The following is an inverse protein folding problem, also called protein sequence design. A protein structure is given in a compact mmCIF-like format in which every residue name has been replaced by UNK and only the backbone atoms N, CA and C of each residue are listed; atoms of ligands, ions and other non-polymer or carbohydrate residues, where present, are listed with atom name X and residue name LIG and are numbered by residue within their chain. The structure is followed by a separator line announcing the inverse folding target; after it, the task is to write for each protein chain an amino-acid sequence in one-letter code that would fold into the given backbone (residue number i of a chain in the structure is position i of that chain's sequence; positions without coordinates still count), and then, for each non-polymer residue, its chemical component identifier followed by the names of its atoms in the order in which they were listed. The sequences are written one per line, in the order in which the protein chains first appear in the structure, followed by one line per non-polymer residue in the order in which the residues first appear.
data_IF_231138677182
#
_entry.id   IF_231138677182
#
_cell.length_a   1.000
_cell.length_b   1.000
_cell.length_c   1.000
_cell.angle_alpha   90.00
_cell.angle_beta   90.00
_cell.angle_gamma   90.00
#
_symmetry.space_group_name_H-M   'P 1'
#
loop_
_entity.id
_entity.type
_entity.pdbx_description
1 polymer ?
#
# COMPACT_ATOMS: atom_id res chain seq x y z
N UNK A 1 -3.98 -6.88 31.24
CA UNK A 1 -4.38 -5.55 31.14
C UNK A 1 -4.66 -5.76 29.41
N UNK A 2 -5.43 -4.77 29.60
CA UNK A 2 -5.57 -4.54 28.20
C UNK A 2 -4.99 -2.91 27.50
N UNK A 3 -4.35 -3.17 26.27
CA UNK A 3 -2.88 -2.81 25.57
C UNK A 3 -3.58 -1.99 24.86
N UNK A 4 -3.69 -0.57 24.40
CA UNK A 4 -3.68 0.08 23.33
C UNK A 4 -2.34 0.35 22.27
N UNK A 5 -2.11 -0.20 21.18
CA UNK A 5 -1.10 -0.29 20.38
C UNK A 5 -1.48 1.13 19.40
N UNK A 6 -1.05 2.29 19.69
CA UNK A 6 -0.22 3.66 19.20
C UNK A 6 0.58 4.05 18.01
N UNK A 7 0.35 4.24 16.45
CA UNK A 7 1.25 3.71 15.36
C UNK A 7 1.57 5.06 15.53
N UNK A 8 3.44 5.42 15.60
CA UNK A 8 3.76 6.32 15.20
C UNK A 8 4.06 6.14 13.51
N UNK A 9 4.00 7.08 12.66
CA UNK A 9 3.34 7.19 11.13
C UNK A 9 4.62 8.41 10.84
N UNK A 10 4.29 9.04 9.64
CA UNK A 10 4.61 9.57 8.96
C UNK A 10 4.35 11.30 9.02
N UNK A 11 4.79 12.32 8.52
CA UNK A 11 4.50 13.74 8.12
C UNK A 11 3.12 14.30 9.53
N UNK A 12 2.13 14.78 9.00
CA UNK A 12 1.29 15.54 9.85
C UNK A 12 1.06 14.95 10.78
N UNK A 13 0.55 13.31 10.42
CA UNK A 13 -0.04 12.22 11.55
C UNK A 13 0.85 11.81 12.31
N UNK A 14 2.46 11.77 12.09
CA UNK A 14 3.45 11.87 13.41
C UNK A 14 3.28 13.62 14.03
N UNK A 15 2.76 14.69 13.16
CA UNK A 15 3.19 16.14 14.54
C UNK A 15 2.14 16.02 15.34
N UNK A 16 1.31 15.64 14.92
CA UNK A 16 -0.43 15.51 15.60
C UNK A 16 -0.44 14.67 16.65
N UNK A 17 0.33 13.21 16.23
CA UNK A 17 0.47 12.43 17.22
C UNK A 17 1.70 13.09 18.40
N UNK A 18 2.56 13.70 18.44
CA UNK A 18 3.33 14.28 19.62
C UNK A 18 2.53 14.97 20.25
N UNK A 19 1.40 15.76 20.13
CA UNK A 19 0.84 16.54 20.56
C UNK A 19 -0.79 16.21 21.24
N UNK A 20 -1.09 14.77 20.58
CA UNK A 20 -2.10 14.23 20.75
C UNK A 20 -2.43 12.82 21.79
N UNK A 21 -1.13 11.87 21.80
CA UNK A 21 -0.68 10.94 22.71
C UNK A 21 -0.46 10.89 23.94
N UNK A 22 0.43 12.01 24.56
CA UNK A 22 0.27 12.32 26.27
C UNK A 22 -1.12 12.33 26.59
N UNK A 23 -2.05 13.03 25.59
CA UNK A 23 -3.35 13.05 26.40
C UNK A 23 -3.95 11.88 26.34
N UNK A 24 -3.88 11.14 25.43
CA UNK A 24 -5.05 9.98 25.52
C UNK A 24 -3.90 8.96 26.56
N UNK A 25 -2.64 9.20 26.76
CA UNK A 25 -2.27 8.44 27.48
C UNK A 25 -2.56 8.33 28.98
N UNK A 26 -2.41 10.01 29.36
CA UNK A 26 -2.78 10.39 30.47
C UNK A 26 -4.68 10.43 30.83
N UNK A 27 -5.82 10.03 29.86
CA UNK A 27 -6.95 9.70 30.16
C UNK A 27 -7.06 8.05 30.36
N UNK A 28 -6.53 7.27 29.58
CA UNK A 28 -6.22 5.71 29.03
C UNK A 28 -5.68 5.06 30.19
N UNK A 29 -4.70 5.82 31.43
CA UNK A 29 -4.33 4.99 32.74
C UNK A 29 -4.90 5.36 33.68
N UNK A 30 -5.88 6.46 33.59
CA UNK A 30 -7.13 6.84 34.65
C UNK A 30 -8.32 5.42 34.91
N UNK A 31 -8.35 4.59 33.42
CA UNK A 31 -8.82 3.42 33.49
C UNK A 31 -8.19 2.04 33.24
N UNK A 32 -6.90 2.02 33.56
CA UNK A 32 -5.88 1.35 33.85
C UNK A 32 -5.71 0.57 32.53
N UNK A 33 -5.71 1.41 31.22
CA UNK A 33 -5.52 0.81 29.74
C UNK A 33 -3.94 1.74 29.66
N UNK A 34 -2.97 0.60 29.11
CA UNK A 34 -1.70 1.25 28.59
C UNK A 34 -1.79 1.46 27.42
N UNK A 35 -1.13 2.33 27.20
CA UNK A 35 -0.83 2.98 25.26
C UNK A 35 0.37 2.51 25.39
N UNK A 36 1.45 1.54 23.89
CA UNK A 36 2.34 1.62 23.93
C UNK A 36 2.23 1.73 22.15
N UNK A 37 3.50 2.60 21.65
CA UNK A 37 3.69 2.96 20.55
C UNK A 37 4.54 1.91 19.79
N UNK A 38 4.05 1.89 18.64
CA UNK A 38 5.06 1.02 17.47
C UNK A 38 5.26 2.09 16.53
N UNK A 39 6.38 2.20 15.76
CA UNK A 39 7.15 3.27 14.83
C UNK A 39 6.85 2.27 13.71
N UNK A 40 6.24 2.43 12.24
CA UNK A 40 5.70 1.93 11.03
C UNK A 40 5.90 3.44 10.31
N UNK A 41 6.98 4.46 10.65
CA UNK A 41 7.24 5.41 9.80
C UNK A 41 7.91 4.72 8.66
N UNK A 42 8.06 5.70 7.39
CA UNK A 42 8.71 5.40 6.68
C UNK A 42 10.30 5.23 6.65
N UNK A 43 10.61 5.90 8.10
CA UNK A 43 12.21 5.95 8.20
C UNK A 43 12.42 4.50 8.84
N UNK A 44 11.33 4.18 9.94
CA UNK A 44 11.78 3.01 10.83
C UNK A 44 11.64 1.79 10.23
N UNK A 45 10.75 1.82 9.18
CA UNK A 45 10.72 0.86 8.62
C UNK A 45 11.79 0.20 7.58
N UNK A 46 12.53 1.32 7.10
CA UNK A 46 13.94 1.25 6.41
C UNK A 46 15.00 0.91 7.15
N UNK A 47 14.90 1.62 8.28
CA UNK A 47 16.14 1.06 9.71
C UNK A 47 16.13 -0.45 9.43
N UNK A 48 14.77 -0.86 10.13
CA UNK A 48 14.56 -2.48 10.16
C UNK A 48 14.85 -3.24 9.28
N UNK A 49 14.31 -2.74 7.77
CA UNK A 49 14.78 -3.56 7.07
C UNK A 49 16.31 -4.12 6.32
N UNK A 50 17.27 -3.22 7.23
CA UNK A 50 19.01 -3.09 7.28
C UNK A 50 19.16 -3.53 8.38
N UNK A 51 18.46 -3.89 9.44
CA UNK A 51 19.26 -4.02 10.53
C UNK A 51 20.05 -4.90 10.87
N UNK A 52 20.19 -5.60 10.00
CA UNK A 52 21.57 -6.78 9.89
C UNK A 52 22.77 -6.63 9.76
N UNK A 53 22.92 -5.58 8.41
CA UNK A 53 23.99 -5.00 8.29
C UNK A 53 24.16 -3.69 9.38
N UNK A 54 23.25 -2.77 9.64
CA UNK A 54 23.79 -1.65 10.22
C UNK A 54 24.22 -1.91 11.62
N UNK A 55 25.34 -1.42 11.84
CA UNK A 55 26.06 -1.28 13.65
C UNK A 55 24.68 -1.29 14.50
N UNK A 56 25.36 -2.36 16.05
CA UNK A 56 24.44 -2.49 16.66
C UNK A 56 23.46 -0.92 17.48
N UNK A 57 24.51 -0.26 17.67
CA UNK A 57 23.67 1.11 17.88
C UNK A 57 23.07 1.62 16.72
N UNK A 58 22.35 1.53 15.92
CA UNK A 58 21.60 1.54 14.67
C UNK A 58 20.60 0.96 14.13
N UNK A 59 20.66 0.19 15.17
CA UNK A 59 19.74 -1.10 14.75
C UNK A 59 18.44 -0.44 15.77
N UNK A 60 16.64 -1.18 14.72
CA UNK A 60 16.14 -1.07 15.49
C UNK A 60 14.77 -2.48 15.49
N UNK A 61 14.13 -2.58 16.18
CA UNK A 61 13.09 -3.24 15.74
C UNK A 61 12.43 -3.56 14.52
N UNK A 62 11.55 -4.70 14.01
CA UNK A 62 10.77 -4.68 12.84
C UNK A 62 9.29 -4.72 13.37
N UNK A 63 8.91 -3.17 14.16
CA UNK A 63 7.74 -3.02 14.83
C UNK A 63 6.61 -3.24 13.65
N UNK A 64 6.45 -3.30 11.81
CA UNK A 64 5.62 -3.89 11.46
C UNK A 64 5.69 -5.36 11.68
N UNK A 65 6.69 -6.05 11.67
CA UNK A 65 6.42 -7.61 11.77
C UNK A 65 5.70 -8.00 13.21
N UNK A 66 5.88 -7.23 14.08
CA UNK A 66 5.71 -7.91 15.66
C UNK A 66 4.44 -6.72 15.57
N UNK A 67 3.77 -6.34 14.94
CA UNK A 67 2.52 -5.98 15.07
C UNK A 67 1.33 -6.82 13.94
N UNK A 68 2.29 -7.08 12.54
CA UNK A 68 1.79 -8.49 11.89
C UNK A 68 1.45 -9.94 12.75
N UNK A 69 2.17 -9.76 13.73
CA UNK A 69 2.11 -11.06 14.64
C UNK A 69 0.59 -10.67 15.72
N UNK A 70 0.97 -9.69 16.64
CA UNK A 70 -0.13 -9.67 17.22
C UNK A 70 -1.49 -9.14 16.61
N UNK A 71 -1.80 -9.32 15.75
CA UNK A 71 -3.02 -8.87 14.70
C UNK A 71 -3.58 -9.85 14.60
N UNK A 72 -2.59 -10.82 14.84
CA UNK A 72 -3.67 -12.41 14.32
C UNK A 72 -4.03 -12.77 16.26
N UNK A 73 -3.36 -11.93 16.93
CA UNK A 73 -4.04 -12.35 18.32
C UNK A 73 -5.02 -11.90 19.13
N UNK A 74 -6.48 -12.19 20.12
CA UNK A 74 -6.87 -12.07 20.61
C UNK A 74 -7.03 -10.51 21.29
N UNK A 75 -5.16 -10.30 21.69
CA UNK A 75 -4.98 -9.07 22.61
C UNK A 75 -5.02 -8.25 21.78
N UNK A 76 -5.11 -7.96 20.52
CA UNK A 76 -4.34 -6.85 19.36
C UNK A 76 -6.10 -5.80 19.14
N UNK A 77 -4.95 -4.54 20.01
CA UNK A 77 -5.76 -3.43 20.07
C UNK A 77 -4.95 -2.52 19.62
N UNK A 78 -4.81 -2.29 18.22
CA UNK A 78 -4.32 -1.51 17.32
C UNK A 78 -4.95 -0.34 17.21
N UNK A 79 -4.50 1.04 17.30
CA UNK A 79 -4.86 2.48 16.21
C UNK A 79 -3.65 2.88 15.63
N UNK A 80 -4.17 2.48 14.09
CA UNK A 80 -3.62 2.77 13.27
C UNK A 80 -3.74 3.95 12.50
N UNK A 81 -2.85 4.51 12.51
CA UNK A 81 -2.91 6.24 11.28
C UNK A 81 -2.80 6.21 10.72
N UNK A 82 -2.98 7.40 9.38
CA UNK A 82 -2.02 7.50 8.20
C UNK A 82 -1.07 7.49 8.28
N UNK A 83 -0.37 6.73 7.00
CA UNK A 83 1.38 6.83 7.01
C UNK A 83 1.77 6.54 5.83
N UNK A 84 3.08 6.86 5.04
CA UNK A 84 3.09 6.81 3.43
C UNK A 84 3.39 5.13 2.87
N UNK A 85 2.95 5.31 2.21
CA UNK A 85 2.54 4.09 1.20
C UNK A 85 3.85 4.90 0.17
N UNK A 86 4.99 4.62 0.29
CA UNK A 86 6.55 5.60 -0.64
C UNK A 86 6.20 4.68 -2.09
N UNK A 87 6.54 5.91 -2.63
CA UNK A 87 6.57 6.36 -4.04
C UNK A 87 8.33 6.18 -4.12
N UNK A 88 9.07 5.52 -5.51
CA UNK A 88 10.17 5.79 -4.91
C UNK A 88 10.99 6.95 -5.01
N UNK A 89 10.47 7.91 -5.17
CA UNK A 89 11.26 9.46 -5.36
C UNK A 89 11.22 9.73 -3.08
N UNK A 90 10.27 9.70 -3.00
CA UNK A 90 9.87 9.36 -1.22
C UNK A 90 10.78 8.42 -1.11
N UNK A 91 10.92 7.24 -1.03
CA UNK A 91 12.08 5.94 -0.56
C UNK A 91 13.36 7.10 -0.99
N UNK A 92 14.19 7.73 -1.74
CA UNK A 92 15.20 7.88 -1.94
C UNK A 92 15.54 8.74 -1.17
N UNK A 93 14.43 10.52 -1.08
CA UNK A 93 14.48 11.20 -0.12
C UNK A 93 14.70 10.88 1.14
N UNK A 94 14.21 10.08 1.69
CA UNK A 94 14.28 9.43 3.32
C UNK A 94 15.62 8.44 3.60
N UNK A 95 15.97 7.55 2.34
CA UNK A 95 17.59 6.88 2.36
C UNK A 95 18.41 7.88 2.86
N UNK A 96 18.47 9.07 2.00
CA UNK A 96 19.65 10.40 1.60
C UNK A 96 19.19 11.42 3.23
N UNK A 97 18.15 11.06 3.66
CA UNK A 97 18.01 11.91 4.60
C UNK A 97 18.62 11.30 5.86
N UNK A 98 18.52 9.72 6.21
CA UNK A 98 19.25 8.69 7.13
C UNK A 98 20.47 8.43 7.17
N UNK A 99 21.10 8.75 5.44
CA UNK A 99 22.17 8.88 5.66
C UNK A 99 22.74 10.01 5.89
N UNK A 100 22.30 11.16 5.52
CA UNK A 100 23.24 12.68 6.59
C UNK A 100 23.28 12.76 7.87
N UNK A 101 21.94 11.72 8.34
CA UNK A 101 21.94 11.36 9.96
C UNK A 101 23.40 10.43 10.36
N UNK A 102 23.71 9.90 9.57
CA UNK A 102 25.17 8.97 9.68
C UNK A 102 24.49 7.51 9.65
N UNK A 103 23.23 6.76 9.30
CA UNK A 103 22.32 5.48 9.32
C UNK A 103 23.43 5.15 8.44
N UNK A 104 24.12 3.81 8.03
CA UNK A 104 24.75 2.83 6.86
C UNK A 104 23.77 2.28 6.59
N UNK A 105 23.48 3.03 5.41
CA UNK A 105 22.35 1.89 4.61
C UNK A 105 23.01 2.78 3.37
N UNK A 106 23.03 1.02 2.44
CA UNK A 106 22.99 1.43 0.71
C UNK A 106 22.10 2.13 0.28
N UNK A 107 22.33 3.21 -1.28
CA UNK A 107 21.41 3.70 -1.86
C UNK A 107 20.44 2.68 -2.94
N UNK A 108 19.57 3.23 -3.01
CA UNK A 108 18.34 2.69 -3.84
C UNK A 108 18.99 2.49 -5.18
N UNK A 109 19.05 1.04 -5.98
CA UNK A 109 20.09 1.06 -7.07
C UNK A 109 18.95 1.06 -7.82
N UNK A 110 18.60 2.06 -9.20
CA UNK A 110 17.39 1.84 -10.21
C UNK A 110 17.56 0.42 -11.17
N UNK A 111 18.58 0.14 -11.18
CA UNK A 111 19.15 -0.70 -12.25
C UNK A 111 20.45 -1.77 -11.60
N UNK A 112 19.72 -2.46 -10.97
CA UNK A 112 21.12 -3.39 -9.82
C UNK A 112 22.05 -4.68 -10.88
N UNK A 113 23.21 -4.35 -10.45
CA UNK A 113 24.15 -4.90 -11.16
C UNK A 113 24.94 -5.62 -10.25
N UNK A 114 25.08 -5.59 -9.50
CA UNK A 114 25.65 -6.56 -8.20
C UNK A 114 24.84 -7.54 -7.54
N UNK A 115 25.28 -8.42 -6.91
CA UNK A 115 24.61 -9.74 -5.82
C UNK A 115 23.62 -8.18 -4.54
N UNK A 116 24.67 -7.51 -3.78
CA UNK A 116 24.39 -7.06 -3.08
C UNK A 116 23.32 -5.62 -3.48
N UNK A 117 23.47 -4.94 -4.58
CA UNK A 117 22.59 -4.07 -5.12
C UNK A 117 20.91 -5.04 -5.08
N UNK A 118 21.05 -6.43 -5.71
CA UNK A 118 19.72 -7.32 -6.17
C UNK A 118 19.27 -7.31 -4.33
N UNK A 119 20.06 -7.44 -3.51
CA UNK A 119 19.89 -7.73 -2.35
C UNK A 119 18.62 -6.22 -1.38
N UNK A 120 19.65 -4.95 -1.52
CA UNK A 120 19.56 -3.91 -1.07
C UNK A 120 17.69 -4.01 -2.02
N UNK A 121 18.01 -3.96 -3.12
CA UNK A 121 16.84 -3.51 -4.22
C UNK A 121 15.21 -4.43 -3.34
N UNK A 122 15.69 -5.16 -3.03
CA UNK A 122 14.63 -6.70 -3.05
C UNK A 122 13.94 -6.28 -1.18
N UNK A 123 15.14 -5.66 -0.15
CA UNK A 123 14.47 -5.48 0.84
C UNK A 123 14.18 -3.77 0.55
N UNK A 124 14.28 -3.21 -0.03
CA UNK A 124 13.42 -2.35 -0.11
C UNK A 124 12.41 -1.72 -1.08
N UNK A 125 12.63 -2.56 -2.06
CA UNK A 125 10.94 -3.30 -2.35
C UNK A 125 9.70 -3.79 -1.86
N UNK A 126 9.99 -4.18 -0.52
CA UNK A 126 9.38 -4.89 0.63
C UNK A 126 8.97 -3.32 1.29
N UNK A 127 9.31 -2.29 1.51
CA UNK A 127 9.18 -1.18 2.29
C UNK A 127 8.57 -0.38 1.61
N UNK A 128 8.77 -0.27 0.12
CA UNK A 128 8.13 0.88 -0.65
C UNK A 128 6.40 0.48 -1.11
N UNK A 129 5.49 1.10 -1.52
CA UNK A 129 4.41 0.98 -1.74
C UNK A 129 3.39 0.88 -0.35
N UNK A 130 2.32 0.40 -0.61
CA UNK A 130 1.50 -0.07 0.18
C UNK A 130 2.25 -1.37 0.94
N UNK A 131 2.68 -1.24 2.24
CA UNK A 131 3.54 -2.28 2.47
C UNK A 131 3.05 -2.60 3.92
N UNK A 132 2.67 -1.48 4.65
CA UNK A 132 1.91 -1.90 6.34
C UNK A 132 0.15 -2.40 6.00
N UNK A 133 -0.53 -2.27 5.48
CA UNK A 133 -1.82 -2.01 4.88
C UNK A 133 -2.20 -4.42 4.75
N UNK A 134 -1.06 -4.93 3.60
CA UNK A 134 -1.56 -6.01 4.48
C UNK A 134 -1.05 -6.92 5.13
N UNK A 135 -0.36 -6.46 6.34
CA UNK A 135 0.30 -6.79 7.23
C UNK A 135 -0.47 -6.77 8.62
N UNK A 136 -1.24 -5.41 8.73
CA UNK A 136 -2.45 -5.22 9.95
C UNK A 136 -4.01 -5.23 9.51
N UNK A 137 -4.32 -5.69 8.72
CA UNK A 137 -5.71 -6.08 7.98
C UNK A 137 -6.05 -7.71 8.04
N UNK A 138 -5.61 -8.16 8.94
CA UNK A 138 -6.28 -9.62 9.11
C UNK A 138 -7.39 -9.70 9.38
N UNK A 139 -8.42 -8.74 8.67
CA UNK A 139 -9.98 -9.05 8.85
C UNK A 139 -10.65 -8.09 7.36
N UNK A 140 -11.96 -8.32 7.92
CA UNK A 140 -12.48 -7.05 6.86
C UNK A 140 -12.77 -5.86 7.32
N UNK A 141 -13.34 -4.88 6.21
CA UNK A 141 -13.78 -3.33 6.25
C UNK A 141 -15.01 -2.78 6.92
N UNK A 142 -14.86 -2.57 8.22
CA UNK A 142 -16.51 -1.65 8.82
C UNK A 142 -16.04 -0.24 8.53
N UNK A 143 -16.66 0.60 7.59
CA UNK A 143 -16.07 1.92 7.65
C UNK A 143 -17.75 2.45 6.84
N UNK A 144 -18.14 3.61 7.95
CA UNK A 144 -19.13 4.77 8.02
C UNK A 144 -18.81 5.88 8.43
N UNK A 145 -19.15 7.09 8.20
CA UNK A 145 -19.14 8.20 8.61
C UNK A 145 -20.16 8.15 9.98
N UNK A 146 -19.38 8.61 11.20
CA UNK A 146 -20.04 9.06 12.53
C UNK A 146 -21.24 9.69 11.84
N UNK A 147 -22.32 9.44 13.01
CA UNK A 147 -23.34 10.03 13.14
C UNK A 147 -23.12 11.75 13.77
N UNK A 148 -22.01 11.59 14.71
CA UNK A 148 -22.03 13.01 14.74
C UNK A 148 -21.20 13.72 13.77
N UNK A 149 -20.24 13.29 13.05
CA UNK A 149 -20.04 13.78 11.99
C UNK A 149 -20.80 14.10 10.99
N UNK A 150 -21.61 13.12 10.38
CA UNK A 150 -22.95 13.85 9.63
C UNK A 150 -23.73 14.62 9.74
N UNK A 151 -23.89 14.80 11.40
CA UNK A 151 -25.34 15.73 11.69
C UNK A 151 -24.39 17.37 11.80
N UNK A 152 -22.96 17.19 11.91
CA UNK A 152 -22.19 18.55 11.83
C UNK A 152 -21.93 18.77 10.61
N UNK A 153 -22.02 17.96 9.41
CA UNK A 153 -21.88 18.33 8.13
C UNK A 153 -22.93 18.79 7.39
N UNK A 154 -24.80 18.54 8.49
CA UNK A 154 -25.43 18.94 7.28
C UNK A 154 -25.89 20.36 8.32
N UNK A 155 -25.32 20.83 9.38
CA UNK A 155 -25.51 21.77 10.22
C UNK A 155 -24.66 22.70 9.40
N UNK A 156 -23.21 22.69 8.95
CA UNK A 156 -22.17 23.15 8.33
C UNK A 156 -22.00 22.07 7.03
N UNK A 157 -22.91 22.63 5.91
CA UNK A 157 -22.44 22.07 4.77
C UNK A 157 -21.65 22.51 4.00
N UNK A 158 -20.72 21.83 3.63
CA UNK A 158 -19.93 22.47 2.80
C UNK A 158 -19.79 22.43 1.17
N UNK A 159 -18.60 23.31 0.85
CA UNK A 159 -18.98 23.90 -0.75
C UNK A 159 -19.12 22.41 -1.55
N UNK A 160 -20.89 23.04 -2.40
CA UNK A 160 -20.30 21.56 -3.67
C UNK A 160 -20.67 22.47 -4.85
N UNK A 161 -19.95 22.06 -5.61
CA UNK A 161 -19.63 22.49 -6.82
C UNK A 161 -20.98 22.49 -7.63
N UNK A 162 -21.47 23.58 -8.31
CA UNK A 162 -23.14 23.61 -9.50
C UNK A 162 -23.30 22.32 -10.13
N UNK A 163 -23.92 21.42 -10.52
CA UNK A 163 -23.67 20.75 -11.89
C UNK A 163 -24.62 21.54 -12.84
N UNK A 164 -24.20 21.20 -14.16
CA UNK A 164 -24.89 21.58 -15.28
C UNK A 164 -25.34 20.32 -16.04
N UNK A 165 -26.38 20.26 -16.62
CA UNK A 165 -26.84 19.43 -18.03
C UNK A 165 -25.98 19.66 -18.95
N UNK A 166 -25.36 20.13 -19.19
CA UNK A 166 -24.64 20.54 -20.30
C UNK A 166 -23.36 20.42 -20.26
N UNK A 167 -22.92 19.26 -18.93
CA UNK A 167 -21.61 19.05 -18.87
C UNK A 167 -21.31 17.82 -19.51
N UNK A 168 -20.05 18.26 -20.32
CA UNK A 168 -19.08 17.17 -21.01
C UNK A 168 -18.01 15.85 -19.91
N UNK A 169 -18.32 16.32 -18.60
CA UNK A 169 -17.11 15.24 -18.02
C UNK A 169 -18.05 13.74 -18.18
N UNK A 170 -17.24 12.98 -18.65
CA UNK A 170 -17.49 11.71 -18.70
C UNK A 170 -16.47 10.73 -18.38
N UNK A 171 -16.28 9.41 -18.14
CA UNK A 171 -15.67 8.37 -17.92
C UNK A 171 -15.49 7.71 -19.30
N UNK A 172 -13.86 6.93 -19.73
CA UNK A 172 -14.07 6.52 -20.64
C UNK A 172 -13.03 5.73 -19.97
N UNK A 173 -13.65 4.28 -20.84
CA UNK A 173 -13.06 2.74 -19.92
C UNK A 173 -12.68 1.86 -21.24
N UNK A 174 -11.80 0.98 -21.09
CA UNK A 174 -11.69 -0.09 -22.49
C UNK A 174 -12.90 -1.04 -23.08
N UNK A 175 -13.40 -1.36 -21.75
CA UNK A 175 -14.91 -2.26 -21.81
C UNK A 175 -14.59 -3.67 -22.51
N UNK A 176 -13.36 -3.26 -23.26
CA UNK A 176 -12.78 -4.74 -23.96
C UNK A 176 -11.26 -4.95 -23.95
N UNK A 177 -10.74 -6.46 -23.40
CA UNK A 177 -9.49 -6.45 -23.61
C UNK A 177 -8.72 -6.05 -22.26
N UNK A 178 -9.92 -5.75 -21.30
CA UNK A 178 -9.32 -5.33 -20.56
C UNK A 178 -9.37 -6.23 -18.85
N UNK A 179 -8.62 -6.00 -17.90
CA UNK A 179 -8.58 -7.42 -16.27
C UNK A 179 -10.14 -7.30 -16.41
N UNK A 180 -11.05 -6.75 -16.75
CA UNK A 180 -12.10 -6.81 -16.24
C UNK A 180 -13.05 -8.21 -17.71
N UNK A 181 -13.04 -7.77 -18.36
CA UNK A 181 -13.41 -8.72 -19.73
C UNK A 181 -12.53 -10.08 -19.98
N UNK A 182 -11.23 -10.15 -19.49
CA UNK A 182 -10.51 -11.17 -20.05
C UNK A 182 -10.31 -11.88 -18.52
N UNK A 183 -11.17 -11.57 -17.57
CA UNK A 183 -10.90 -12.04 -16.01
C UNK A 183 -11.74 -14.10 -16.49
N UNK A 184 -10.93 -15.25 -15.99
CA UNK A 184 -10.89 -16.57 -15.74
C UNK A 184 -10.81 -16.58 -14.03
N UNK A 185 -12.01 -17.34 -13.31
CA UNK A 185 -11.87 -17.58 -12.26
C UNK A 185 -12.45 -19.06 -11.81
N UNK A 186 -11.77 -19.84 -10.68
CA UNK A 186 -11.71 -21.33 -10.37
C UNK A 186 -11.77 -21.44 -8.96
N UNK A 187 -12.87 -21.55 -8.24
CA UNK A 187 -12.68 -22.10 -7.04
C UNK A 187 -11.70 -23.14 -6.88
N UNK A 188 -10.74 -23.76 -5.96
CA UNK A 188 -9.65 -24.50 -5.94
C UNK A 188 -10.72 -25.84 -4.49
N UNK A 189 -10.85 -27.18 -5.38
CA UNK A 189 -11.47 -28.04 -4.75
C UNK A 189 -10.16 -28.54 -3.59
N UNK A 190 -9.50 -28.45 -2.99
CA UNK A 190 -8.41 -28.73 -2.56
C UNK A 190 -7.03 -28.06 -2.33
N UNK A 191 -6.21 -28.14 -1.39
CA UNK A 191 -4.73 -27.59 -1.46
C UNK A 191 -4.07 -28.19 -2.59
N UNK A 192 -3.46 -27.04 -2.57
CA UNK A 192 -2.25 -27.92 -4.13
C UNK A 192 -1.31 -26.48 -4.50
N UNK A 193 -0.47 -26.30 -5.15
CA UNK A 193 0.75 -25.15 -5.07
C UNK A 193 0.92 -25.53 -6.20
N UNK A 194 0.55 -23.98 -6.83
CA UNK A 194 0.62 -23.81 -8.40
C UNK A 194 1.83 -23.07 -8.95
N UNK A 195 1.97 -23.45 -9.82
CA UNK A 195 2.89 -22.92 -10.82
C UNK A 195 2.64 -21.61 -12.26
N UNK A 196 3.03 -20.81 -12.10
CA UNK A 196 2.53 -19.86 -13.33
C UNK A 196 3.51 -19.88 -14.26
N UNK A 197 3.10 -20.70 -15.64
CA UNK A 197 4.03 -20.60 -16.66
C UNK A 197 3.99 -19.95 -18.23
N UNK A 198 4.78 -19.19 -18.30
CA UNK A 198 4.49 -18.57 -19.78
C UNK A 198 4.85 -19.70 -20.91
N UNK A 199 4.70 -19.66 -21.67
CA UNK A 199 5.05 -20.31 -22.33
C UNK A 199 5.02 -20.03 -23.91
N UNK A 200 6.23 -20.16 -24.72
CA UNK A 200 6.78 -19.16 -26.04
C UNK A 200 5.88 -19.61 -27.01
N UNK A 201 5.92 -18.73 -28.39
CA UNK A 201 5.23 -19.85 -29.71
C UNK A 201 6.62 -20.60 -29.87
N UNK A 202 7.31 -20.41 -29.39
CA UNK A 202 8.21 -21.66 -29.54
C UNK A 202 8.66 -22.81 -28.80
N UNK A 203 7.54 -22.74 -28.15
CA UNK A 203 7.25 -23.79 -26.86
C UNK A 203 7.94 -23.70 -25.78
N UNK A 204 9.19 -22.79 -25.56
CA UNK A 204 9.99 -22.72 -24.51
C UNK A 204 9.21 -22.29 -23.72
N UNK A 205 9.40 -22.87 -22.45
CA UNK A 205 9.05 -22.66 -21.00
C UNK A 205 9.88 -21.87 -19.72
N UNK A 206 8.71 -20.90 -19.34
CA UNK A 206 9.48 -19.60 -18.73
C UNK A 206 8.60 -19.69 -17.23
N UNK A 207 9.40 -20.23 -16.63
CA UNK A 207 8.51 -19.78 -15.18
C UNK A 207 8.12 -18.79 -14.51
N UNK A 208 6.92 -18.30 -14.47
CA UNK A 208 7.05 -16.57 -13.57
C UNK A 208 6.77 -16.39 -12.19
N UNK A 209 6.63 -18.01 -11.59
CA UNK A 209 5.99 -17.82 -10.19
C UNK A 209 5.76 -19.24 -10.07
N UNK A 210 7.03 -19.68 -9.09
CA UNK A 210 6.79 -20.95 -8.95
C UNK A 210 6.67 -21.59 -7.07
N UNK A 211 5.43 -22.29 -6.42
CA UNK A 211 5.29 -22.61 -5.21
C UNK A 211 3.71 -21.75 -4.35
N UNK A 212 3.37 -21.40 -5.46
CA UNK A 212 2.06 -20.90 -4.92
C UNK A 212 1.08 -21.86 -4.54
N UNK A 213 1.20 -21.57 -3.07
CA UNK A 213 0.18 -22.59 -2.49
C UNK A 213 -1.38 -22.30 -2.01
N UNK A 214 -1.96 -22.84 -2.07
CA UNK A 214 -3.71 -22.47 -2.29
C UNK A 214 -4.49 -23.28 -1.30
N UNK A 215 -5.21 -22.53 -0.68
CA UNK A 215 -6.60 -23.84 0.63
C UNK A 215 -8.00 -24.04 -0.58
N UNK A 216 -8.16 -25.32 0.14
CA UNK A 216 -9.27 -26.09 -0.73
C UNK A 216 -10.34 -25.04 -0.04
N UNK A 217 -10.68 -24.49 -1.22
CA UNK A 217 -11.90 -23.41 -1.07
C UNK A 217 -11.61 -21.64 -1.53
N UNK A 218 -10.27 -21.60 -1.96
CA UNK A 218 -10.05 -20.74 -2.47
C UNK A 218 -10.30 -20.42 -3.63
N UNK A 219 -10.41 -18.82 -3.66
CA UNK A 219 -10.84 -18.38 -5.42
C UNK A 219 -9.64 -17.48 -5.37
N UNK A 220 -9.05 -18.79 -7.15
CA UNK A 220 -7.84 -18.17 -7.94
C UNK A 220 -8.72 -17.68 -8.93
N UNK A 221 -8.52 -16.24 -9.57
CA UNK A 221 -8.54 -15.30 -10.65
C UNK A 221 -7.02 -15.02 -11.57
N UNK A 222 -7.43 -15.40 -12.70
CA UNK A 222 -6.55 -14.69 -13.87
C UNK A 222 -6.73 -14.18 -14.60
N UNK A 223 -6.07 -12.77 -15.32
CA UNK A 223 -6.71 -11.49 -15.93
C UNK A 223 -5.15 -11.42 -16.87
N UNK A 224 -5.68 -10.33 -17.59
CA UNK A 224 -4.25 -9.74 -18.61
C UNK A 224 -5.29 -8.44 -18.87
N UNK A 225 -3.97 -7.82 -19.29
CA UNK A 225 -4.46 -6.15 -20.15
C UNK A 225 -3.95 -6.28 -21.53
N UNK A 226 -4.66 -6.24 -22.59
CA UNK A 226 -3.78 -6.40 -23.86
C UNK A 226 -3.05 -4.77 -23.88
N UNK A 227 -1.97 -4.93 -24.09
CA UNK A 227 -1.35 -3.93 -24.51
C UNK A 227 -1.65 -2.96 -25.99
N UNK A 228 -2.06 -3.26 -27.02
CA UNK A 228 -1.89 -2.95 -28.00
C UNK A 228 -3.79 -2.43 -27.83
N UNK A 229 -4.51 -3.12 -27.36
CA UNK A 229 -5.82 -2.74 -27.03
C UNK A 229 -5.68 -1.33 -26.35
N UNK A 230 -5.26 -1.23 -25.25
CA UNK A 230 -4.91 0.01 -24.17
C UNK A 230 -4.30 1.30 -25.09
N UNK A 231 -3.24 1.09 -26.02
CA UNK A 231 -2.52 2.12 -26.43
C UNK A 231 -3.61 2.57 -27.77
N UNK A 232 -4.43 1.75 -28.60
CA UNK A 232 -5.25 2.24 -29.28
C UNK A 232 -6.33 2.69 -28.08
N UNK A 233 -7.22 2.02 -27.64
CA UNK A 233 -7.80 3.07 -26.53
C UNK A 233 -7.33 4.41 -26.10
N UNK A 234 -6.36 4.35 -25.43
CA UNK A 234 -5.76 5.65 -25.19
C UNK A 234 -5.50 6.43 -26.47
N UNK A 235 -4.91 6.11 -27.52
CA UNK A 235 -4.74 7.30 -28.94
C UNK A 235 -6.46 7.81 -29.35
N UNK A 236 -7.72 6.71 -29.32
CA UNK A 236 -8.94 7.60 -29.12
C UNK A 236 -8.90 8.15 -28.30
N UNK A 237 -8.76 8.03 -27.37
CA UNK A 237 -9.59 9.29 -26.04
C UNK A 237 -8.69 10.40 -25.61
N UNK A 238 -7.66 10.43 -26.53
CA UNK A 238 -6.68 11.78 -27.05
C UNK A 238 -7.27 12.28 -27.56
N UNK A 239 -7.85 11.56 -28.68
CA UNK A 239 -8.26 12.58 -30.10
C UNK A 239 -10.01 13.25 -29.73
N UNK A 240 -10.25 11.93 -28.82
CA UNK A 240 -11.71 12.24 -28.30
C UNK A 240 -11.65 14.03 -27.20
N UNK A 241 -11.06 13.54 -26.14
CA UNK A 241 -10.98 14.91 -25.54
C UNK A 241 -10.63 16.18 -26.18
N UNK A 242 -9.40 16.21 -26.82
CA UNK A 242 -9.26 16.95 -28.16
C UNK A 242 -10.45 17.71 -29.09
N UNK A 243 -11.47 17.09 -29.49
CA UNK A 243 -12.56 16.88 -30.64
C UNK A 243 -13.51 17.55 -29.59
N UNK A 244 -14.14 17.02 -28.42
CA UNK A 244 -14.83 17.56 -27.55
C UNK A 244 -14.81 19.24 -26.95
N UNK A 245 -13.00 18.74 -26.88
CA UNK A 245 -12.58 20.48 -25.86
C UNK A 245 -12.86 20.15 -24.68
N UNK A 246 -12.36 18.97 -24.27
CA UNK A 246 -12.02 18.44 -22.44
C UNK A 246 -10.70 18.53 -22.63
N UNK A 247 -10.15 18.49 -20.94
CA UNK A 247 -9.39 18.35 -20.02
C UNK A 247 -9.23 17.08 -20.02
N UNK A 248 -7.79 16.29 -20.97
CA UNK A 248 -7.64 14.47 -21.00
C UNK A 248 -7.19 14.94 -19.23
N UNK A 249 -7.81 13.96 -18.71
CA UNK A 249 -6.89 13.36 -17.31
C UNK A 249 -7.22 11.69 -17.15
N UNK A 250 -6.07 11.67 -16.44
CA UNK A 250 -5.75 9.82 -16.09
C UNK A 250 -6.01 9.71 -14.56
N UNK A 251 -7.20 8.74 -14.49
CA UNK A 251 -7.15 8.31 -12.81
C UNK A 251 -6.68 7.23 -12.51
N UNK A 252 -4.96 6.25 -12.10
CA UNK A 252 -4.85 5.33 -11.87
C UNK A 252 -4.62 5.14 -10.32
N UNK A 253 -4.00 4.30 -9.74
CA UNK A 253 -3.89 3.63 -8.26
C UNK A 253 -2.59 3.36 -8.36
N UNK A 254 -1.60 3.91 -8.62
CA UNK A 254 0.37 3.82 -9.29
C UNK A 254 1.02 3.21 -7.72
N UNK A 255 0.63 3.91 -6.44
CA UNK A 255 1.34 3.01 -5.42
C UNK A 255 1.02 1.76 -5.01
N UNK A 256 -0.36 1.92 -5.17
CA UNK A 256 -1.03 0.53 -4.36
C UNK A 256 -1.17 -0.81 -5.64
N UNK A 257 -1.11 -0.27 -6.66
CA UNK A 257 -0.77 -1.30 -8.07
C UNK A 257 0.66 -1.03 -8.94
N UNK A 258 1.69 -1.38 -7.73
CA UNK A 258 2.98 -1.15 -7.89
C UNK A 258 3.99 -2.16 -8.82
N UNK A 259 2.99 -2.81 -9.68
CA UNK A 259 3.47 -3.66 -10.88
C UNK A 259 1.88 -3.24 -11.66
#
# INVERSE_FOLDING_TARGET
MAKIIYTLTDEAPLLATYSFLPVIEAFASAAGVEVETRDISLAGRIVAAFSDLLPQEQRESDALAELGELATTPEANIIKLPNISASVPQLKAAIAELQAQGIALPDYPDEPKSAAEQDARARYDKVKGSAVNPVLREGNSDRRAPAAVKNYARNHPHSMGAWSADSKTNVATMGVHDFRSNEQSVVLPGDDVLTITHTGADGTETVLKDGLRVLAGEVVDATFISAAALDAFLREQVARAKAEVVLFSVHLKATMMKV
#
